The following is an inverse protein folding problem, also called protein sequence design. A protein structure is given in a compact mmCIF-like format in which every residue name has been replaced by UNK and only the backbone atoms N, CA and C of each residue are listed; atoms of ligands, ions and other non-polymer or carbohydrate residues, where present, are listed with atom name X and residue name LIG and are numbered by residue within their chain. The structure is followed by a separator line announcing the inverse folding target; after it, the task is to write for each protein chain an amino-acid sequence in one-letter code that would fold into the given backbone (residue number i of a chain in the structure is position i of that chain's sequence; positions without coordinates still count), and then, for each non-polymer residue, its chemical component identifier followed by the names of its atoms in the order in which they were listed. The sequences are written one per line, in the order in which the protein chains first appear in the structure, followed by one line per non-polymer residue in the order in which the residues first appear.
data_IF_035720416480
#
_entry.id   IF_035720416480
#
_cell.length_a   1.000
_cell.length_b   1.000
_cell.length_c   1.000
_cell.angle_alpha   90.00
_cell.angle_beta   90.00
_cell.angle_gamma   90.00
#
_symmetry.space_group_name_H-M   'P 1'
#
loop_
_entity.id
_entity.type
_entity.pdbx_description
1 polymer ?
#
# COMPACT_ATOMS: atom_id res chain seq x y z
N UNK A 1 13.08 -32.21 0.95
CA UNK A 1 13.71 -31.89 -0.94
C UNK A 1 12.31 -30.58 -0.54
N UNK A 2 13.10 -29.62 -1.06
CA UNK A 2 12.22 -28.01 -1.29
C UNK A 2 10.98 -28.39 -2.28
N UNK A 3 9.73 -28.50 -1.56
CA UNK A 3 8.64 -28.88 -2.25
C UNK A 3 8.88 -27.36 -3.41
N UNK A 4 8.71 -27.23 -4.72
CA UNK A 4 8.95 -26.00 -5.75
C UNK A 4 7.38 -25.87 -5.37
N UNK A 5 7.21 -24.49 -4.25
CA UNK A 5 5.75 -24.49 -4.69
C UNK A 5 5.26 -23.21 -5.90
N UNK A 6 4.49 -23.75 -6.61
CA UNK A 6 4.70 -23.25 -7.86
C UNK A 6 3.02 -22.84 -7.81
N UNK A 7 2.17 -21.98 -8.52
CA UNK A 7 1.11 -21.68 -8.86
C UNK A 7 0.37 -22.90 -9.77
N UNK A 8 -0.84 -22.98 -9.33
CA UNK A 8 -1.92 -23.55 -9.89
C UNK A 8 -2.45 -23.15 -10.87
N UNK A 9 -3.02 -23.94 -11.71
CA UNK A 9 -3.99 -22.75 -12.76
C UNK A 9 -5.19 -21.88 -12.28
N UNK A 10 -5.81 -22.67 -11.34
CA UNK A 10 -6.62 -21.38 -10.26
C UNK A 10 -6.51 -20.44 -10.05
N UNK A 11 -4.42 -19.92 -9.32
CA UNK A 11 -4.22 -19.22 -8.87
C UNK A 11 -3.67 -18.20 -10.08
N UNK A 12 -3.31 -18.75 -11.28
CA UNK A 12 -3.10 -18.05 -12.85
C UNK A 12 -4.75 -17.77 -13.11
N UNK A 13 -6.03 -18.15 -12.92
CA UNK A 13 -6.88 -17.72 -13.34
C UNK A 13 -7.35 -16.23 -12.48
N UNK A 14 -6.96 -16.68 -10.63
CA UNK A 14 -7.31 -15.42 -10.11
C UNK A 14 -6.72 -14.33 -10.65
N UNK A 15 -5.56 -14.18 -10.65
CA UNK A 15 -4.72 -13.70 -10.75
C UNK A 15 -4.87 -12.26 -12.20
N UNK A 16 -5.41 -13.00 -14.11
CA UNK A 16 -6.21 -13.09 -14.65
C UNK A 16 -7.35 -12.19 -14.81
N UNK A 17 -7.91 -12.81 -14.02
CA UNK A 17 -9.47 -12.15 -13.57
C UNK A 17 -9.25 -10.79 -12.89
N UNK A 18 -8.52 -10.52 -12.27
CA UNK A 18 -8.25 -9.44 -10.90
C UNK A 18 -7.64 -8.23 -12.26
N UNK A 19 -6.88 -8.70 -13.33
CA UNK A 19 -6.45 -7.55 -14.48
C UNK A 19 -7.28 -7.17 -14.90
N UNK A 20 -8.51 -8.75 -15.69
CA UNK A 20 -9.54 -8.01 -16.88
C UNK A 20 -10.35 -7.11 -16.13
N UNK A 21 -10.86 -7.80 -14.67
CA UNK A 21 -11.66 -6.84 -13.94
C UNK A 21 -11.36 -5.50 -13.79
N UNK A 22 -10.16 -5.10 -13.66
CA UNK A 22 -9.42 -3.79 -13.49
C UNK A 22 -9.33 -2.90 -14.95
N UNK A 23 -9.33 -4.02 -15.89
CA UNK A 23 -8.98 -3.26 -17.42
C UNK A 23 -10.69 -3.09 -17.75
N UNK A 24 -11.51 -3.95 -17.46
CA UNK A 24 -13.30 -3.78 -17.55
C UNK A 24 -13.44 -2.31 -17.07
N UNK A 25 -13.16 -2.11 -15.67
CA UNK A 25 -13.65 -1.07 -15.19
C UNK A 25 -13.14 0.16 -15.99
N UNK A 26 -11.59 0.18 -16.11
CA UNK A 26 -10.99 1.52 -17.06
C UNK A 26 -12.11 1.94 -18.74
N UNK A 27 -11.85 0.61 -19.28
CA UNK A 27 -13.03 0.52 -20.60
C UNK A 27 -14.46 1.46 -20.39
N UNK A 28 -14.87 0.63 -19.13
CA UNK A 28 -16.13 0.72 -18.45
C UNK A 28 -16.49 2.55 -18.77
N UNK A 29 -15.32 3.05 -17.61
CA UNK A 29 -15.16 4.60 -17.43
C UNK A 29 -14.63 5.75 -18.06
N UNK A 30 -14.03 4.86 -19.35
CA UNK A 30 -13.13 5.71 -20.12
C UNK A 30 -14.29 5.65 -22.02
N UNK A 31 -14.73 4.54 -22.30
CA UNK A 31 -15.89 4.47 -23.46
C UNK A 31 -17.66 4.58 -23.48
N UNK A 32 -17.94 4.27 -22.45
CA UNK A 32 -19.12 3.87 -21.54
C UNK A 32 -19.82 4.74 -20.61
N UNK A 33 -19.13 5.26 -19.93
CA UNK A 33 -19.32 6.43 -18.59
C UNK A 33 -19.67 7.39 -19.40
N UNK A 34 -19.49 8.70 -18.53
CA UNK A 34 -19.74 10.05 -19.01
C UNK A 34 -17.78 10.30 -19.62
N UNK A 35 -18.27 10.44 -21.00
CA UNK A 35 -17.03 10.77 -21.77
C UNK A 35 -16.35 11.79 -21.22
N UNK A 36 -14.95 11.45 -20.52
CA UNK A 36 -13.99 12.85 -20.03
C UNK A 36 -14.07 13.64 -20.96
N UNK A 37 -14.61 14.50 -21.27
CA UNK A 37 -14.55 15.81 -22.26
C UNK A 37 -13.98 16.97 -21.74
N UNK A 38 -13.99 16.83 -20.76
CA UNK A 38 -13.46 18.10 -19.71
C UNK A 38 -12.15 17.78 -18.88
N UNK A 39 -11.07 18.74 -18.52
CA UNK A 39 -9.79 18.44 -17.71
C UNK A 39 -9.99 18.18 -16.17
N UNK A 40 -11.51 18.81 -15.60
CA UNK A 40 -12.09 18.89 -14.37
C UNK A 40 -12.88 17.53 -14.42
N UNK A 41 -13.57 16.94 -15.28
CA UNK A 41 -13.52 15.33 -15.21
C UNK A 41 -12.83 14.31 -14.89
N UNK A 42 -11.93 14.64 -15.68
CA UNK A 42 -10.77 13.35 -15.88
C UNK A 42 -9.93 13.64 -14.64
N UNK A 43 -9.26 14.78 -14.22
CA UNK A 43 -8.72 14.85 -13.06
C UNK A 43 -9.27 15.05 -11.83
N UNK A 44 -10.33 15.36 -11.41
CA UNK A 44 -11.60 15.57 -10.27
C UNK A 44 -12.88 14.73 -10.18
N UNK A 45 -13.00 14.03 -11.01
CA UNK A 45 -14.24 13.33 -11.34
C UNK A 45 -15.63 14.42 -11.05
N UNK A 46 -15.29 15.64 -11.68
CA UNK A 46 -16.56 16.94 -11.07
C UNK A 46 -16.94 16.98 -9.76
N UNK A 47 -15.82 16.64 -8.86
CA UNK A 47 -16.15 17.33 -7.49
C UNK A 47 -17.30 16.41 -6.85
N UNK A 48 -17.64 15.43 -7.57
CA UNK A 48 -19.06 14.22 -7.37
C UNK A 48 -18.99 13.14 -7.09
N UNK A 49 -17.45 12.88 -5.99
CA UNK A 49 -17.20 11.19 -5.65
C UNK A 49 -17.80 11.19 -4.39
N UNK A 50 -18.05 9.68 -4.20
CA UNK A 50 -18.18 9.64 -2.82
C UNK A 50 -17.43 9.31 -1.73
N UNK A 51 -17.66 9.96 -0.13
CA UNK A 51 -16.32 9.24 0.86
C UNK A 51 -15.56 8.22 0.74
N UNK A 52 -16.73 7.39 1.00
CA UNK A 52 -15.97 5.77 0.79
C UNK A 52 -15.25 5.38 -0.17
N UNK A 53 -15.24 5.26 -1.67
CA UNK A 53 -14.23 4.90 -2.19
C UNK A 53 -13.05 5.84 -2.47
N UNK A 54 -13.25 7.33 -1.84
CA UNK A 54 -11.79 8.22 -2.17
C UNK A 54 -11.09 7.66 -0.70
N UNK A 55 -11.67 7.46 0.16
CA UNK A 55 -10.85 6.69 1.31
C UNK A 55 -10.42 5.64 1.19
N UNK A 56 -11.15 4.66 0.45
CA UNK A 56 -10.76 3.55 0.23
C UNK A 56 -9.57 3.54 -1.06
N UNK A 57 -9.63 4.55 -2.00
CA UNK A 57 -8.50 4.69 -2.56
C UNK A 57 -7.25 5.47 -2.39
N UNK A 58 -7.01 6.68 -1.57
CA UNK A 58 -6.58 6.83 -0.47
C UNK A 58 -5.67 5.66 0.00
N UNK A 59 -6.23 5.32 1.25
CA UNK A 59 -5.94 3.89 1.71
C UNK A 59 -5.04 2.98 0.62
N UNK A 60 -5.49 2.69 -0.36
CA UNK A 60 -5.08 1.61 -1.47
C UNK A 60 -3.52 2.36 -1.92
N UNK A 61 -3.69 3.99 -1.77
CA UNK A 61 -2.37 4.30 -2.53
C UNK A 61 -1.14 4.66 -1.72
N UNK A 62 -1.51 4.18 -0.31
CA UNK A 62 -0.52 4.27 0.79
C UNK A 62 -0.36 3.29 1.03
N UNK A 63 -0.58 2.01 1.01
CA UNK A 63 -0.04 0.83 0.74
C UNK A 63 0.31 0.08 -0.49
N UNK A 64 1.79 0.21 -0.49
CA UNK A 64 2.44 -0.55 -1.31
C UNK A 64 2.73 -1.85 -1.47
N UNK A 65 3.12 -2.73 -2.23
CA UNK A 65 3.87 -4.13 -2.02
C UNK A 65 5.23 -4.12 -1.10
N UNK A 66 5.72 -2.54 -1.13
CA UNK A 66 6.93 -2.48 -0.07
C UNK A 66 6.57 -2.35 0.95
N UNK A 67 5.27 -1.86 1.75
CA UNK A 67 4.12 -1.76 2.97
C UNK A 67 3.85 -3.17 3.19
N UNK A 68 3.39 -4.18 2.05
CA UNK A 68 2.90 -5.36 2.68
C UNK A 68 4.20 -6.23 2.94
N UNK A 69 4.87 -6.41 1.84
CA UNK A 69 6.33 -7.22 2.19
C UNK A 69 7.29 -6.96 3.13
N UNK A 70 7.65 -5.54 3.24
CA UNK A 70 8.71 -5.08 4.09
C UNK A 70 8.17 -4.65 5.19
N UNK A 71 6.62 -4.91 5.91
CA UNK A 71 6.36 -4.46 7.30
C UNK A 71 6.62 -6.07 7.64
N UNK A 72 6.03 -6.88 7.71
CA UNK A 72 6.09 -8.58 7.70
C UNK A 72 7.52 -8.59 8.54
N UNK A 73 8.72 -8.32 7.03
CA UNK A 73 9.89 -8.57 7.19
C UNK A 73 10.87 -7.89 8.16
N UNK A 74 10.57 -6.55 8.82
CA UNK A 74 10.60 -5.83 9.36
C UNK A 74 10.55 -6.21 10.85
N UNK A 75 9.03 -6.03 10.99
CA UNK A 75 8.27 -7.03 12.51
C UNK A 75 9.58 -8.50 12.81
N UNK A 76 9.70 -9.59 12.05
CA UNK A 76 10.64 -10.50 11.86
C UNK A 76 11.71 -10.45 12.28
N UNK A 77 12.17 -9.35 11.63
CA UNK A 77 13.78 -9.63 12.01
C UNK A 77 13.95 -8.70 13.44
N UNK A 78 13.25 -6.87 13.50
CA UNK A 78 13.51 -6.43 14.61
C UNK A 78 12.34 -5.96 15.56
N UNK A 79 11.31 -6.78 15.11
CA UNK A 79 10.76 -6.62 16.05
C UNK A 79 9.42 -4.99 16.09
N UNK A 80 8.57 -5.18 17.22
CA UNK A 80 7.54 -4.15 16.98
C UNK A 80 7.61 -3.08 16.94
N UNK A 81 8.45 -2.17 17.27
CA UNK A 81 9.05 -0.93 17.11
C UNK A 81 8.02 -0.57 16.06
N UNK A 82 8.80 -0.72 15.36
CA UNK A 82 7.77 -0.29 13.51
C UNK A 82 6.55 0.53 13.80
N UNK A 83 5.71 -0.82 14.70
CA UNK A 83 4.09 -0.43 14.61
C UNK A 83 4.24 0.84 15.25
N UNK A 84 4.65 1.82 15.81
CA UNK A 84 4.51 3.22 16.22
C UNK A 84 4.02 4.25 15.28
N UNK A 85 4.46 3.44 14.41
CA UNK A 85 3.83 4.75 12.69
C UNK A 85 2.89 5.13 12.82
N UNK A 86 1.35 3.91 13.59
CA UNK A 86 0.56 4.27 13.87
C UNK A 86 0.68 5.26 14.13
N UNK A 87 0.89 5.64 15.36
CA UNK A 87 0.60 7.16 16.15
C UNK A 87 1.41 8.00 15.22
N UNK A 88 2.57 8.10 13.99
CA UNK A 88 2.34 9.38 13.78
C UNK A 88 1.67 9.80 12.58
N UNK A 89 0.75 8.52 11.68
CA UNK A 89 -0.34 8.62 10.92
C UNK A 89 -1.59 9.29 11.79
N UNK A 90 -2.31 8.79 12.67
CA UNK A 90 -3.28 9.85 13.60
C UNK A 90 -2.55 11.55 13.53
N UNK A 91 -1.36 11.78 14.35
CA UNK A 91 -0.61 12.59 14.40
C UNK A 91 -0.89 13.51 12.87
N UNK A 92 -0.26 13.05 11.81
CA UNK A 92 -0.51 13.20 10.35
C UNK A 92 -1.68 13.78 10.19
N UNK A 93 -2.74 12.81 9.95
CA UNK A 93 -4.14 12.80 9.76
C UNK A 93 -4.82 14.29 10.21
N UNK A 94 -4.13 14.19 11.28
CA UNK A 94 -4.74 15.88 12.21
C UNK A 94 -4.30 17.12 12.28
N UNK A 95 -3.24 16.90 11.80
CA UNK A 95 -2.08 18.04 11.36
C UNK A 95 -2.79 18.50 9.48
N UNK A 96 -3.36 17.52 8.77
CA UNK A 96 -3.61 18.05 7.61
C UNK A 96 -5.23 17.98 7.80
N UNK A 97 -5.89 17.74 7.92
CA UNK A 97 -7.41 17.67 8.89
C UNK A 97 -7.57 19.23 9.02
N UNK A 98 -6.50 20.06 9.78
CA UNK A 98 -7.00 20.88 10.73
C UNK A 98 -6.47 22.24 9.68
N UNK A 99 -4.68 21.96 9.43
CA UNK A 99 -3.77 23.13 8.48
C UNK A 99 -3.57 22.86 7.18
N UNK A 100 -4.12 21.73 6.43
CA UNK A 100 -3.70 21.72 5.20
C UNK A 100 -5.29 21.72 4.35
N UNK A 101 -5.83 20.91 4.80
CA UNK A 101 -7.02 20.83 3.76
C UNK A 101 -8.04 22.38 3.93
N UNK A 102 -8.56 22.89 5.20
CA UNK A 102 -9.00 24.21 4.91
C UNK A 102 -8.43 25.13 3.72
N UNK A 103 -7.31 25.32 3.76
CA UNK A 103 -6.39 25.75 2.42
C UNK A 103 -6.17 25.29 1.24
N UNK A 104 -6.15 24.29 0.93
CA UNK A 104 -6.91 23.63 -0.17
C UNK A 104 -7.96 23.73 -0.75
N UNK A 105 -9.09 23.20 0.31
CA UNK A 105 -10.14 23.92 -0.25
C UNK A 105 -11.33 25.17 -0.24
N UNK A 106 -10.48 25.97 0.33
CA UNK A 106 -10.57 27.19 -0.18
C UNK A 106 -10.59 28.12 -1.45
N UNK A 107 -9.14 27.39 -1.36
CA UNK A 107 -8.36 27.81 -3.03
C UNK A 107 -9.07 27.61 -4.08
N UNK A 108 -9.65 25.86 -4.29
CA UNK A 108 -10.17 25.19 -4.96
C UNK A 108 -9.03 24.93 -6.11
N UNK A 109 -8.12 24.90 -5.99
CA UNK A 109 -6.94 24.60 -6.80
C UNK A 109 -6.53 23.07 -7.70
N UNK A 110 -5.84 23.09 -9.10
CA UNK A 110 -6.09 21.64 -9.38
C UNK A 110 -4.55 20.81 -9.35
N UNK A 111 -3.64 22.04 -8.83
CA UNK A 111 -2.53 21.35 -8.72
C UNK A 111 -2.17 21.89 -7.13
N UNK A 112 -1.42 20.86 -6.36
CA UNK A 112 -0.84 21.50 -4.85
C UNK A 112 0.49 22.22 -5.42
N UNK A 113 0.91 22.07 -6.43
CA UNK A 113 2.07 23.32 -6.95
C UNK A 113 1.78 24.30 -7.25
N UNK A 114 0.70 25.33 -7.69
CA UNK A 114 -0.54 26.01 -7.85
C UNK A 114 -0.29 27.13 -6.56
N UNK A 115 -0.44 26.40 -5.08
CA UNK A 115 -0.29 27.14 -4.31
C UNK A 115 0.81 28.36 -4.21
N UNK A 116 1.81 27.39 -4.46
CA UNK A 116 2.94 27.99 -4.36
C UNK A 116 3.29 29.06 -4.89
N UNK A 117 2.95 29.22 -6.12
CA UNK A 117 2.88 30.33 -7.18
C UNK A 117 2.07 31.27 -6.76
N UNK A 118 1.07 31.27 -6.13
CA UNK A 118 0.03 31.97 -5.49
C UNK A 118 0.85 32.48 -3.63
N UNK A 119 1.53 31.78 -3.81
CA UNK A 119 2.56 32.18 -2.23
C UNK A 119 3.78 32.81 -2.59
N UNK A 120 4.49 32.57 -3.35
CA UNK A 120 6.04 33.37 -3.89
C UNK A 120 5.85 33.25 -5.20
N UNK A 121 6.01 32.76 -6.32
CA UNK A 121 6.44 33.01 -7.80
C UNK A 121 5.93 31.65 -8.51
N UNK A 122 6.10 31.95 -9.60
CA UNK A 122 5.97 30.86 -10.96
C UNK A 122 7.01 30.18 -10.82
N UNK A 123 8.24 30.91 -10.38
CA UNK A 123 9.95 29.81 -10.45
C UNK A 123 9.32 29.04 -9.38
N UNK A 124 8.87 28.94 -8.48
CA UNK A 124 9.01 28.31 -7.48
C UNK A 124 7.95 26.71 -7.69
N UNK A 125 6.66 27.07 -8.87
CA UNK A 125 5.81 26.38 -8.99
C UNK A 125 6.30 25.40 -10.11
N UNK A 126 7.22 25.97 -10.58
CA UNK A 126 7.79 25.52 -12.13
C UNK A 126 9.19 24.40 -11.53
N UNK A 127 9.89 24.85 -10.66
CA UNK A 127 11.26 24.38 -9.99
C UNK A 127 10.36 22.88 -8.66
N UNK A 128 9.44 23.19 -7.53
CA UNK A 128 8.52 22.18 -7.22
C UNK A 128 7.59 20.98 -7.86
N UNK A 129 6.96 21.44 -9.49
CA UNK A 129 6.64 20.32 -10.54
C UNK A 129 7.85 19.56 -11.52
N UNK A 130 8.75 20.07 -11.68
CA UNK A 130 9.79 19.52 -12.16
C UNK A 130 10.44 18.34 -10.85
N UNK A 131 10.69 18.86 -9.84
CA UNK A 131 11.46 17.94 -8.96
C UNK A 131 10.35 16.69 -8.72
N UNK A 132 9.21 17.18 -8.28
CA UNK A 132 8.22 16.06 -8.18
C UNK A 132 7.99 15.23 -9.88
N UNK A 133 8.30 15.62 -10.90
CA UNK A 133 7.95 15.13 -12.25
C UNK A 133 9.21 13.77 -11.76
N UNK A 134 10.39 14.22 -11.66
CA UNK A 134 11.82 13.40 -11.72
C UNK A 134 11.35 12.78 -10.55
N UNK A 135 11.10 12.85 -9.50
CA UNK A 135 10.69 12.14 -7.79
C UNK A 135 10.06 10.71 -8.69
N UNK A 136 8.75 10.99 -9.15
CA UNK A 136 7.65 10.36 -9.62
C UNK A 136 8.41 9.36 -11.03
N UNK A 137 9.03 9.59 -11.91
CA UNK A 137 9.70 8.92 -12.78
C UNK A 137 10.53 7.86 -12.46
N UNK A 138 11.47 8.61 -10.97
CA UNK A 138 12.68 7.50 -9.84
C UNK A 138 11.83 6.53 -8.98
N UNK A 139 10.50 6.53 -8.87
CA UNK A 139 9.82 5.81 -7.82
C UNK A 139 8.66 4.90 -8.22
N UNK A 140 8.21 5.23 -9.30
CA UNK A 140 7.04 4.61 -10.13
C UNK A 140 7.65 3.01 -10.30
N UNK A 141 8.79 3.08 -10.75
CA UNK A 141 9.12 1.88 -10.77
C UNK A 141 9.92 0.89 -10.14
N UNK A 142 10.24 1.52 -9.13
CA UNK A 142 10.73 1.10 -7.57
C UNK A 142 9.36 0.43 -7.22
N UNK A 143 8.16 0.81 -7.25
CA UNK A 143 6.98 0.54 -6.49
C UNK A 143 6.56 -0.73 -7.31
N UNK A 144 6.63 -1.15 -8.69
CA UNK A 144 5.98 -1.71 -9.52
C UNK A 144 7.38 -3.19 -9.58
N UNK A 145 8.52 -3.02 -9.09
CA UNK A 145 9.21 -4.29 -9.19
C UNK A 145 8.98 -4.88 -8.07
N UNK A 146 8.73 -4.23 -6.96
CA UNK A 146 8.26 -5.48 -5.49
C UNK A 146 7.21 -6.64 -5.71
N UNK A 147 5.89 -6.05 -6.72
CA UNK A 147 5.42 -7.19 -6.83
C UNK A 147 5.78 -7.97 -7.72
N UNK A 148 6.42 -7.74 -8.82
CA UNK A 148 6.85 -8.24 -9.75
C UNK A 148 8.10 -9.06 -9.76
N UNK A 149 8.80 -8.70 -8.43
CA UNK A 149 9.55 -10.13 -7.54
C UNK A 149 8.90 -10.92 -7.16
N UNK A 150 7.97 -10.41 -6.41
CA UNK A 150 7.43 -11.86 -5.61
C UNK A 150 6.37 -12.60 -6.37
N UNK A 151 5.77 -11.65 -7.78
CA UNK A 151 4.98 -12.86 -8.95
C UNK A 151 6.11 -13.65 -9.34
N UNK A 152 7.07 -12.94 -9.67
CA UNK A 152 8.42 -14.14 -10.36
C UNK A 152 8.55 -15.32 -9.61
N UNK A 153 8.68 -14.92 -8.31
CA UNK A 153 9.26 -15.99 -7.12
C UNK A 153 8.10 -17.44 -7.06
N UNK A 154 6.71 -16.85 -7.12
CA UNK A 154 5.95 -18.00 -7.08
C UNK A 154 5.22 -18.55 -8.20
N UNK A 155 5.82 -17.85 -9.19
CA UNK A 155 5.34 -18.50 -10.73
C UNK A 155 6.40 -19.11 -11.50
N UNK A 156 7.71 -18.08 -11.34
CA UNK A 156 9.23 -18.86 -12.05
C UNK A 156 8.94 -18.16 -12.98
N UNK A 157 8.48 -16.96 -13.64
CA UNK A 157 8.19 -16.46 -15.05
C UNK A 157 9.24 -15.30 -14.78
N UNK A 158 10.12 -14.84 -15.69
CA UNK A 158 11.38 -14.13 -15.88
C UNK A 158 10.55 -12.46 -15.14
N UNK A 159 11.41 -11.59 -14.36
CA UNK A 159 10.67 -10.20 -14.11
C UNK A 159 10.55 -9.80 -14.84
N UNK A 160 11.47 -9.43 -15.88
CA UNK A 160 11.67 -9.00 -17.03
C UNK A 160 10.21 -8.66 -18.14
N UNK A 161 9.97 -10.22 -18.35
CA UNK A 161 8.36 -10.47 -19.08
C UNK A 161 7.39 -9.91 -18.33
N UNK A 162 7.33 -10.29 -16.58
CA UNK A 162 6.22 -9.48 -15.88
C UNK A 162 5.76 -8.24 -16.11
N UNK A 163 7.08 -7.56 -15.53
CA UNK A 163 7.09 -5.95 -15.20
C UNK A 163 6.50 -5.04 -16.36
N UNK A 164 7.11 -5.49 -18.38
CA UNK A 164 6.59 -4.12 -18.95
C UNK A 164 4.82 -5.14 -19.44
N UNK A 165 4.50 -6.32 -19.27
CA UNK A 165 2.77 -6.56 -19.46
C UNK A 165 2.34 -5.93 -18.55
N UNK A 166 3.02 -5.83 -17.21
CA UNK A 166 1.67 -5.49 -16.20
C UNK A 166 1.60 -3.69 -16.33
N UNK A 167 2.95 -3.07 -16.53
CA UNK A 167 3.13 -1.85 -16.72
C UNK A 167 2.16 -1.33 -17.90
N UNK A 168 2.00 -2.19 -19.52
CA UNK A 168 1.28 -2.09 -20.34
C UNK A 168 -0.14 -1.64 -20.54
N UNK A 169 -0.72 -3.31 -19.11
CA UNK A 169 -2.04 -3.21 -18.99
C UNK A 169 -2.56 -2.18 -18.28
N UNK A 170 -1.77 -1.75 -16.94
CA UNK A 170 -1.36 -0.37 -16.36
C UNK A 170 -2.15 0.82 -16.94
N UNK A 171 -1.05 1.29 -17.47
CA UNK A 171 -0.53 2.12 -18.62
C UNK A 171 -2.35 2.53 -19.47
N UNK A 172 -2.69 1.61 -20.09
CA UNK A 172 -3.90 1.22 -20.76
C UNK A 172 -5.00 1.54 -20.32
N UNK A 173 -5.08 1.27 -18.36
CA UNK A 173 -6.60 1.26 -18.00
C UNK A 173 -6.49 2.73 -17.53
N UNK A 174 -5.44 3.03 -17.18
CA UNK A 174 -5.66 4.42 -16.14
C UNK A 174 -5.68 5.45 -16.92
N UNK A 175 -5.04 5.47 -18.48
CA UNK A 175 -5.15 6.38 -19.88
C UNK A 175 -6.61 6.36 -20.37
N UNK A 176 -7.11 5.38 -20.33
CA UNK A 176 -8.42 5.33 -20.73
C UNK A 176 -9.61 5.74 -19.37
N UNK A 177 -9.34 5.53 -18.01
CA UNK A 177 -10.51 5.72 -17.21
C UNK A 177 -10.65 6.65 -16.47
N UNK A 178 -9.44 7.72 -16.24
CA UNK A 178 -8.96 8.83 -15.57
C UNK A 178 -9.32 8.37 -14.25
N UNK A 179 -9.63 9.94 -13.15
CA UNK A 179 -9.23 9.22 -11.45
C UNK A 179 -10.56 8.71 -10.93
N UNK A 180 -11.60 8.46 -11.83
CA UNK A 180 -12.89 7.71 -11.57
C UNK A 180 -12.88 6.14 -11.46
N UNK A 181 -11.95 5.92 -12.66
CA UNK A 181 -11.62 4.59 -12.82
C UNK A 181 -10.48 4.14 -11.96
N UNK A 182 -9.65 4.91 -11.70
CA UNK A 182 -8.44 4.30 -10.47
C UNK A 182 -9.22 4.27 -9.32
N UNK A 183 -9.84 5.33 -9.04
CA UNK A 183 -10.66 5.41 -7.39
C UNK A 183 -11.10 3.98 -7.25
N UNK A 184 -12.23 3.46 -8.02
CA UNK A 184 -12.80 2.28 -8.31
C UNK A 184 -12.13 1.03 -8.28
N UNK A 185 -11.40 1.05 -9.02
CA UNK A 185 -10.67 -0.22 -9.37
C UNK A 185 -9.71 0.04 -7.81
N UNK A 186 -8.96 1.09 -7.37
CA UNK A 186 -8.39 1.09 -6.14
C UNK A 186 -9.14 0.34 -4.83
N UNK A 187 -10.04 0.80 -5.14
CA UNK A 187 -11.33 0.18 -3.86
C UNK A 187 -11.35 -0.98 -3.82
N UNK A 188 -11.58 -1.47 -5.60
CA UNK A 188 -11.96 -3.48 -5.34
C UNK A 188 -10.62 -3.76 -4.86
N UNK A 189 -9.57 -3.14 -5.32
CA UNK A 189 -8.06 -3.61 -5.40
C UNK A 189 -7.90 -3.94 -4.08
N UNK A 190 -7.87 -2.88 -2.97
CA UNK A 190 -8.37 -3.00 -1.73
C UNK A 190 -8.85 -3.93 -0.60
N UNK A 191 -9.78 -4.13 -0.88
CA UNK A 191 -10.83 -5.15 -0.60
C UNK A 191 -10.13 -6.47 -0.77
N UNK A 192 -10.10 -6.69 -2.12
CA UNK A 192 -9.23 -7.93 -2.09
C UNK A 192 -7.81 -8.08 -1.24
N UNK A 193 -7.12 -7.54 -1.57
CA UNK A 193 -5.87 -7.01 -0.70
C UNK A 193 -6.21 -7.73 1.19
N UNK A 194 -6.84 -7.10 1.15
CA UNK A 194 -7.36 -6.66 3.08
C UNK A 194 -7.95 -8.08 2.95
N UNK A 195 -8.89 -9.07 2.43
CA UNK A 195 -9.56 -10.26 2.69
C UNK A 195 -8.66 -10.73 2.74
N UNK A 196 -7.11 -11.07 1.67
CA UNK A 196 -6.21 -11.85 0.96
C UNK A 196 -5.52 -12.22 2.64
N UNK A 197 -4.88 -10.56 3.28
CA UNK A 197 -4.19 -10.27 4.16
C UNK A 197 -4.75 -11.20 5.92
N UNK A 198 -6.11 -10.70 5.91
CA UNK A 198 -7.19 -11.66 7.04
C UNK A 198 -6.94 -12.93 6.84
N UNK A 199 -7.16 -13.73 5.59
CA UNK A 199 -7.12 -14.94 5.59
C UNK A 199 -6.08 -15.50 6.05
N UNK A 200 -4.79 -14.98 5.48
CA UNK A 200 -3.81 -15.45 6.11
C UNK A 200 -2.84 -15.76 7.32
N UNK A 201 -3.39 -13.96 7.85
CA UNK A 201 -3.47 -13.77 9.41
C UNK A 201 -3.93 -14.89 10.43
N UNK A 202 -5.81 -15.22 9.61
CA UNK A 202 -6.03 -16.15 10.40
C UNK A 202 -5.30 -17.44 10.63
N UNK A 203 -5.02 -18.52 9.43
CA UNK A 203 -4.73 -19.21 9.05
C UNK A 203 -3.08 -19.59 9.49
N UNK A 204 -2.27 -18.51 9.89
CA UNK A 204 -1.41 -18.37 10.67
C UNK A 204 -1.47 -18.38 11.95
N UNK A 205 -2.69 -17.83 12.79
CA UNK A 205 -2.80 -17.95 13.87
C UNK A 205 -2.84 -19.28 14.11
N UNK A 206 -3.95 -19.99 13.67
CA UNK A 206 -4.43 -21.29 13.69
C UNK A 206 -3.14 -22.54 13.45
N UNK A 207 -2.43 -21.93 12.96
CA UNK A 207 -0.91 -22.92 13.16
C UNK A 207 -0.15 -22.96 13.83
N UNK A 208 -0.04 -21.76 14.15
CA UNK A 208 0.66 -21.44 15.69
C UNK A 208 0.42 -22.24 16.51
N UNK A 209 -0.85 -22.09 17.03
CA UNK A 209 -1.92 -22.59 18.07
C UNK A 209 -2.71 -21.73 18.69
N UNK A 210 -2.16 -20.24 18.40
CA UNK A 210 -3.18 -19.34 18.68
C UNK A 210 -2.56 -17.98 18.73
N UNK A 211 -3.54 -17.00 19.63
CA UNK A 211 -3.17 -15.47 19.68
C UNK A 211 -1.76 -15.65 20.88
N UNK A 212 -1.99 -16.19 21.55
CA UNK A 212 -1.43 -16.57 23.16
C UNK A 212 -0.04 -16.94 22.95
N UNK A 213 -0.02 -17.84 22.26
CA UNK A 213 1.31 -18.32 21.65
C UNK A 213 1.70 -17.86 20.72
N UNK A 214 1.57 -17.17 19.45
CA UNK A 214 2.10 -16.05 19.30
C UNK A 214 2.78 -15.31 20.01
N UNK A 215 2.10 -14.66 20.73
CA UNK A 215 2.73 -13.69 21.82
C UNK A 215 3.50 -14.02 22.52
N UNK A 216 3.60 -14.89 23.51
CA UNK A 216 4.75 -16.13 24.25
C UNK A 216 5.76 -15.87 23.25
N UNK A 217 5.83 -16.87 22.39
CA UNK A 217 6.92 -17.07 21.48
C UNK A 217 7.79 -15.72 20.94
N UNK A 218 6.78 -14.65 20.19
CA UNK A 218 7.08 -12.94 20.39
C UNK A 218 8.30 -12.50 21.70
N UNK A 219 7.77 -12.73 22.48
CA UNK A 219 8.74 -12.38 23.88
C UNK A 219 9.38 -12.87 24.15
N UNK A 220 9.70 -14.46 23.54
CA UNK A 220 10.64 -14.93 24.70
C UNK A 220 11.72 -15.01 23.33
N UNK A 221 11.29 -14.45 22.08
CA UNK A 221 12.44 -14.34 21.27
C UNK A 221 12.76 -12.63 20.89
N UNK A 222 12.26 -11.64 22.07
CA UNK A 222 12.89 -10.30 21.99
C UNK A 222 12.28 -9.81 21.08
N UNK A 223 10.95 -10.05 20.48
CA UNK A 223 10.36 -9.28 19.20
C UNK A 223 9.58 -8.34 19.69
N UNK A 224 9.52 -8.00 21.25
CA UNK A 224 8.25 -6.93 21.95
C UNK A 224 9.25 -6.47 22.83
N UNK A 225 8.86 -5.54 21.42
CA UNK A 225 9.46 -3.80 21.99
C UNK A 225 8.93 -3.06 21.37
N UNK A 226 7.87 -1.99 22.12
CA UNK A 226 7.15 -1.08 21.52
C UNK A 226 7.39 0.28 21.66
N UNK A 227 8.25 0.41 22.96
CA UNK A 227 8.64 1.87 23.35
C UNK A 227 10.27 1.71 23.66
N UNK A 228 11.22 1.67 22.31
CA UNK A 228 12.63 2.12 22.70
C UNK A 228 12.75 3.32 22.76
N UNK A 229 12.94 4.23 23.97
CA UNK A 229 13.10 5.32 24.13
C UNK A 229 14.38 6.05 24.08
N UNK A 230 15.64 5.26 23.48
CA UNK A 230 16.56 5.93 23.09
C UNK A 230 16.42 7.05 22.18
N UNK A 231 16.95 8.07 22.02
CA UNK A 231 17.42 9.35 21.80
C UNK A 231 18.47 9.66 20.21
N UNK A 232 18.73 8.00 20.38
CA UNK A 232 20.12 8.33 19.35
C UNK A 232 19.68 7.91 17.91
N UNK A 233 19.70 8.92 16.93
CA UNK A 233 19.17 9.28 15.45
C UNK A 233 19.63 7.97 14.67
N UNK A 234 20.87 7.14 14.79
CA UNK A 234 21.64 6.03 14.74
C UNK A 234 20.90 4.43 14.35
N UNK A 235 20.54 4.45 15.59
CA UNK A 235 19.50 3.35 15.38
C UNK A 235 18.45 3.12 14.69
N UNK A 236 18.14 2.27 13.89
CA UNK A 236 17.64 1.93 13.23
C UNK A 236 15.90 2.49 13.11
N UNK A 237 15.04 1.64 14.42
CA UNK A 237 13.89 2.07 14.78
C UNK A 237 14.14 2.28 16.32
N UNK A 238 13.38 3.75 16.64
CA UNK A 238 13.18 4.39 18.18
C UNK A 238 11.76 4.90 18.31
N UNK A 239 11.28 5.05 19.19
CA UNK A 239 10.38 5.39 19.24
C UNK A 239 10.01 6.93 18.69
N UNK A 240 11.29 7.50 18.83
CA UNK A 240 11.61 9.09 18.48
C UNK A 240 12.17 8.84 16.50
N UNK A 241 12.64 7.75 16.32
CA UNK A 241 12.71 7.79 15.10
C UNK A 241 11.97 7.58 14.24
N UNK A 242 10.90 6.86 14.30
CA UNK A 242 9.39 6.09 14.08
C UNK A 242 8.24 7.47 14.11
N UNK A 243 8.35 7.80 15.16
CA UNK A 243 7.19 8.81 15.49
C UNK A 243 7.28 9.96 15.08
N UNK A 244 8.19 10.41 15.13
CA UNK A 244 9.14 11.82 14.37
C UNK A 244 9.36 11.69 12.74
N UNK A 245 9.94 11.06 13.00
CA UNK A 245 10.17 10.47 11.73
C UNK A 245 9.34 10.38 10.53
N UNK A 246 8.89 9.58 11.10
CA UNK A 246 7.34 8.89 9.90
C UNK A 246 6.63 10.52 10.02
N UNK A 247 6.22 11.08 10.51
CA UNK A 247 5.21 12.49 10.77
C UNK A 247 5.76 13.22 9.69
N UNK A 248 7.10 13.37 9.51
CA UNK A 248 7.15 14.33 8.75
C UNK A 248 7.51 13.71 7.29
N UNK A 249 7.58 12.69 7.20
CA UNK A 249 7.58 11.71 5.64
C UNK A 249 6.30 12.00 5.47
N UNK A 250 5.25 11.22 5.91
CA UNK A 250 3.68 11.28 6.14
C UNK A 250 3.34 12.76 5.94
N UNK A 251 3.76 13.75 6.47
CA UNK A 251 3.04 14.68 6.21
C UNK A 251 3.23 15.41 4.89
N UNK A 252 4.45 14.80 4.38
CA UNK A 252 4.98 15.22 3.20
C UNK A 252 3.90 14.37 1.83
N UNK A 253 3.40 13.05 2.01
CA UNK A 253 3.37 11.92 0.97
C UNK A 253 1.47 12.51 1.39
N UNK A 254 0.67 12.79 2.44
CA UNK A 254 -0.54 13.34 3.25
C UNK A 254 -1.20 14.93 2.15
N UNK A 255 0.12 15.14 2.90
CA UNK A 255 -0.59 16.93 3.17
C UNK A 255 -0.80 17.72 1.78
N UNK A 256 0.96 17.34 0.95
CA UNK A 256 1.55 17.86 -0.15
C UNK A 256 1.34 17.60 -1.73
N UNK A 257 1.49 15.90 -1.37
CA UNK A 257 1.66 14.93 -2.63
C UNK A 257 0.28 14.97 -3.29
N UNK A 258 0.36 15.62 -5.02
CA UNK A 258 -0.45 15.79 -5.72
C UNK A 258 -1.88 15.11 -6.45
N UNK A 259 -1.11 13.52 -5.73
CA UNK A 259 -2.45 12.34 -6.04
C UNK A 259 -3.20 12.42 -4.57
N UNK A 260 -2.62 12.61 -3.89
CA UNK A 260 -3.68 12.49 -2.39
C UNK A 260 -4.31 13.78 -2.36
N UNK A 261 -3.84 14.97 -2.24
CA UNK A 261 -4.98 16.34 -2.76
C UNK A 261 -5.89 16.22 -3.61
N UNK A 262 -5.54 16.00 -4.79
CA UNK A 262 -6.16 15.42 -5.77
C UNK A 262 -7.87 14.82 -5.66
N UNK A 263 -7.40 13.35 -4.92
CA UNK A 263 -8.59 12.60 -4.24
C UNK A 263 -9.14 13.38 -3.55
N UNK A 264 -8.84 14.17 -2.07
CA UNK A 264 -9.27 15.10 -1.15
C UNK A 264 -10.10 16.06 -2.08
N UNK A 265 -9.84 16.96 -3.04
CA UNK A 265 -10.57 18.28 -3.80
C UNK A 265 -11.37 17.37 -4.60
N UNK A 266 -11.34 16.12 -5.03
CA UNK A 266 -12.89 15.31 -5.38
C UNK A 266 -14.18 15.13 -4.93
N UNK A 267 -13.99 15.45 -3.65
CA UNK A 267 -14.86 15.70 -2.82
C UNK A 267 -16.10 16.77 -2.65
N UNK A 268 -17.28 16.90 -2.54
CA UNK A 268 -17.99 18.44 -2.93
C UNK A 268 -17.09 19.14 -1.53
N UNK A 269 -17.61 18.20 -0.30
CA UNK A 269 -17.42 19.33 0.85
C UNK A 269 -16.09 18.96 1.98
N UNK A 270 -15.43 19.81 2.24
CA UNK A 270 -14.49 19.57 3.36
C UNK A 270 -14.80 19.00 4.33
N UNK A 271 -16.13 18.68 5.00
CA UNK A 271 -16.58 18.24 6.15
C UNK A 271 -16.18 16.31 5.05
N UNK A 272 -16.76 15.84 4.28
CA UNK A 272 -16.74 15.04 3.86
C UNK A 272 -15.04 14.85 3.29
N UNK A 273 -14.42 15.48 3.08
CA UNK A 273 -13.30 15.56 2.74
C UNK A 273 -12.41 14.78 4.22
N UNK A 274 -13.02 15.44 5.33
CA UNK A 274 -12.22 15.42 6.63
C UNK A 274 -12.71 13.77 7.24
N UNK A 275 -14.10 13.37 7.03
CA UNK A 275 -14.42 11.91 6.67
C UNK A 275 -13.64 11.33 5.89
N UNK A 276 -13.03 11.07 4.78
CA UNK A 276 -12.50 10.39 4.11
C UNK A 276 -10.76 10.51 4.90
N UNK A 277 -10.75 11.77 5.36
CA UNK A 277 -9.17 11.59 5.94
C UNK A 277 -9.31 10.33 7.45
N UNK A 278 -10.13 10.72 8.22
CA UNK A 278 -10.43 9.91 9.56
C UNK A 278 -10.92 8.58 8.48
N UNK A 279 -11.49 8.13 7.86
CA UNK A 279 -11.82 7.26 7.22
C UNK A 279 -10.36 6.17 6.21
N UNK A 280 -9.42 6.80 5.63
CA UNK A 280 -8.01 6.70 5.38
C UNK A 280 -7.47 6.50 6.71
N UNK A 281 -7.34 7.24 7.78
CA UNK A 281 -6.00 7.22 9.02
C UNK A 281 -6.47 5.85 9.90
N UNK A 282 -7.70 5.56 9.73
CA UNK A 282 -8.48 4.12 10.49
C UNK A 282 -8.01 2.65 9.38
N UNK A 283 -8.03 2.89 8.15
CA UNK A 283 -7.50 2.09 7.06
C UNK A 283 -6.08 1.73 6.97
N UNK A 284 -5.57 3.10 7.03
CA UNK A 284 -3.80 2.72 7.41
C UNK A 284 -3.52 1.90 8.73
N UNK A 285 -3.87 2.48 9.73
CA UNK A 285 -3.55 1.96 11.18
C UNK A 285 -4.16 0.48 10.76
N UNK A 286 -5.62 -0.08 10.13
CA UNK A 286 -5.82 -1.39 10.36
C UNK A 286 -4.94 -2.05 9.36
N UNK A 287 -4.37 -1.68 8.17
CA UNK A 287 -3.52 -2.56 7.29
C UNK A 287 -2.24 -2.79 8.31
N UNK A 288 -1.65 -1.74 8.58
CA UNK A 288 -0.20 -1.92 8.93
C UNK A 288 -0.26 -2.74 10.45
N UNK A 289 -1.16 -2.49 11.30
CA UNK A 289 -1.57 -3.47 11.78
C UNK A 289 -1.67 -5.14 11.51
N UNK A 290 -2.34 -5.67 10.75
CA UNK A 290 -2.67 -6.59 9.77
C UNK A 290 -0.87 -7.22 9.40
N UNK A 291 -0.53 -5.75 8.81
CA UNK A 291 0.96 -6.47 7.98
C UNK A 291 2.04 -6.90 9.28
N UNK A 292 1.91 -5.95 10.82
CA UNK A 292 2.74 -6.57 11.66
C UNK A 292 2.51 -7.58 12.57
N UNK A 293 1.49 -8.09 12.57
CA UNK A 293 1.00 -9.09 13.55
C UNK A 293 1.05 -10.22 12.50
N UNK A 294 1.02 -10.12 10.94
CA UNK A 294 1.77 -10.91 9.93
C UNK A 294 3.14 -11.24 9.93
N UNK A 295 4.05 -10.74 10.44
CA UNK A 295 5.54 -10.56 10.61
C UNK A 295 5.73 -11.33 11.98
N UNK A 296 4.57 -10.91 13.13
CA UNK A 296 5.36 -11.84 14.40
C UNK A 296 4.68 -12.95 14.51
N UNK A 297 3.09 -13.63 13.39
CA UNK A 297 3.20 -15.10 12.73
C UNK A 297 4.15 -15.35 12.61
N UNK A 298 4.59 -15.19 11.41
CA UNK A 298 5.72 -15.44 10.25
C UNK A 298 7.09 -15.58 12.03
N UNK A 299 7.34 -15.01 12.88
CA UNK A 299 8.33 -15.36 13.69
C UNK A 299 7.92 -16.10 14.59
N UNK A 300 7.03 -16.38 15.55
CA UNK A 300 6.72 -17.39 15.76
C UNK A 300 5.89 -18.97 14.88
N UNK A 301 5.84 -18.87 13.83
CA UNK A 301 6.21 -20.04 13.55
C UNK A 301 7.41 -20.47 12.70
N UNK A 302 8.30 -19.77 12.34
CA UNK A 302 9.43 -20.36 12.40
C UNK A 302 10.80 -19.89 13.20
N UNK A 303 10.29 -19.89 14.41
CA UNK A 303 11.27 -19.90 15.49
C UNK A 303 12.11 -20.78 15.77
N UNK A 304 12.34 -21.94 15.29
CA UNK A 304 12.90 -23.14 16.09
C UNK A 304 13.96 -23.53 14.31
N UNK A 305 13.01 -22.69 13.20
CA UNK A 305 13.81 -23.26 11.96
C UNK A 305 13.70 -21.77 11.02
N UNK A 306 14.76 -20.67 11.31
CA UNK A 306 14.43 -19.93 10.50
C UNK A 306 14.79 -19.66 8.88
N UNK A 307 13.80 -19.32 7.94
CA UNK A 307 13.99 -19.59 6.55
C UNK A 307 15.17 -18.73 6.16
N UNK A 308 15.61 -17.97 6.77
CA UNK A 308 16.95 -16.89 6.06
C UNK A 308 18.13 -17.31 6.77
N UNK A 309 18.07 -18.00 7.97
CA UNK A 309 19.36 -18.76 8.42
C UNK A 309 19.99 -20.27 7.67
N UNK A 310 18.71 -21.19 7.22
CA UNK A 310 18.55 -22.27 6.50
C UNK A 310 19.01 -21.97 4.79
N UNK A 311 18.86 -20.86 4.60
CA UNK A 311 18.82 -20.51 3.02
C UNK A 311 18.28 -20.82 1.90
N UNK A 312 16.89 -20.91 2.82
CA UNK A 312 15.47 -21.31 1.88
C UNK A 312 14.96 -20.34 0.99
N UNK A 313 15.26 -19.10 1.84
CA UNK A 313 15.54 -17.76 1.38
C UNK A 313 16.39 -17.21 1.17
N UNK A 314 16.80 -16.23 -0.02
CA UNK A 314 17.94 -15.63 0.04
C UNK A 314 17.37 -14.30 0.72
N UNK A 315 16.27 -13.36 0.48
CA UNK A 315 16.48 -12.51 0.89
C UNK A 315 14.86 -12.36 2.26
N UNK A 316 15.27 -11.07 2.97
CA UNK A 316 13.99 -10.74 3.99
C UNK A 316 13.08 -10.70 3.46
N UNK A 317 12.66 -9.81 2.05
CA UNK A 317 11.66 -9.60 1.63
C UNK A 317 10.81 -10.64 0.62
N UNK A 318 11.34 -11.52 0.46
CA UNK A 318 11.03 -13.42 0.01
C UNK A 318 10.13 -13.88 1.08
N UNK A 319 10.02 -13.24 2.54
CA UNK A 319 9.84 -14.13 4.01
C UNK A 319 8.66 -14.62 3.72
N UNK A 320 7.60 -13.40 3.65
CA UNK A 320 5.81 -13.30 3.46
C UNK A 320 5.22 -14.16 2.63
N UNK A 321 5.47 -14.06 1.24
CA UNK A 321 5.42 -14.94 -0.15
C UNK A 321 6.03 -16.57 0.50
N UNK A 322 7.19 -16.97 0.56
CA UNK A 322 7.29 -18.13 1.18
C UNK A 322 6.83 -18.94 2.00
N UNK A 323 5.97 -18.05 3.11
CA UNK A 323 5.62 -18.14 3.99
C UNK A 323 3.92 -18.50 3.93
N UNK A 324 3.17 -17.57 3.08
CA UNK A 324 1.97 -18.00 2.51
C UNK A 324 1.87 -19.26 1.47
N UNK A 325 2.70 -19.87 0.72
CA UNK A 325 3.19 -20.55 -0.27
C UNK A 325 3.32 -21.88 1.06
N UNK A 326 3.85 -21.77 2.01
CA UNK A 326 3.95 -23.03 3.46
C UNK A 326 2.81 -23.42 3.31
N UNK A 327 2.26 -22.21 4.05
CA UNK A 327 0.78 -22.15 4.47
C UNK A 327 -0.60 -22.48 4.19
N UNK A 328 -0.42 -21.90 3.01
CA UNK A 328 -2.03 -22.06 2.03
C UNK A 328 -1.55 -22.99 0.95
N UNK A 329 -0.42 -23.43 0.57
CA UNK A 329 -0.02 -24.23 -0.65
C UNK A 329 -1.57 -25.52 -0.58
N UNK A 330 -1.74 -25.77 0.25
CA UNK A 330 -2.60 -26.73 0.81
C UNK A 330 -4.12 -26.59 -0.15
N UNK A 331 -4.58 -25.33 0.00
CA UNK A 331 -5.64 -24.40 -0.04
C UNK A 331 -5.85 -24.05 -1.69
N UNK A 332 -6.44 -24.88 -2.75
CA UNK A 332 -6.32 -24.13 -4.27
C UNK A 332 -6.48 -22.66 -4.43
N UNK A 333 -5.88 -21.82 -4.78
CA UNK A 333 -6.94 -20.45 -4.86
C UNK A 333 -6.34 -19.52 -4.28
N UNK A 334 -6.11 -19.84 -3.35
CA UNK A 334 -5.71 -18.62 -1.75
C UNK A 334 -4.44 -17.92 -1.96
N UNK A 335 -3.35 -18.60 -2.75
CA UNK A 335 -1.71 -17.88 -2.83
C UNK A 335 -2.24 -17.52 -4.04
N UNK A 336 -2.51 -17.87 -5.12
CA UNK A 336 -3.09 -16.83 -6.13
C UNK A 336 -3.91 -15.92 -5.88
N UNK A 337 -5.05 -15.71 -4.56
CA UNK A 337 -5.62 -14.92 -4.33
C UNK A 337 -4.53 -13.43 -3.62
N UNK A 338 -3.83 -14.47 -2.71
CA UNK A 338 -3.25 -13.45 -2.00
C UNK A 338 -2.00 -12.47 -2.72
N UNK A 339 -1.30 -12.77 -3.62
CA UNK A 339 -0.64 -12.74 -4.75
C UNK A 339 -1.04 -11.79 -5.57
N UNK A 340 -1.85 -11.97 -5.62
CA UNK A 340 -3.17 -10.75 -6.92
C UNK A 340 -3.23 -9.50 -5.88
N UNK A 341 -3.54 -10.08 -4.60
CA UNK A 341 -4.21 -8.89 -3.54
C UNK A 341 -2.18 -8.03 -3.46
N UNK A 342 -1.33 -8.62 -3.42
CA UNK A 342 0.17 -8.06 -3.49
C UNK A 342 0.27 -6.59 -4.62
N UNK A 343 -0.20 -7.46 -5.67
CA UNK A 343 0.01 -7.14 -7.08
C UNK A 343 -0.52 -5.87 -7.20
N UNK A 344 -2.27 -6.08 -6.79
CA UNK A 344 -3.60 -4.38 -7.01
C UNK A 344 -2.46 -3.87 -5.66
N UNK A 345 -1.69 -4.17 -5.13
CA UNK A 345 -1.12 -2.92 -3.98
C UNK A 345 -0.10 -1.95 -4.47
N UNK A 346 0.26 -2.36 -6.22
CA UNK A 346 1.23 -1.68 -7.15
C UNK A 346 0.78 -1.27 -8.39
N UNK A 347 0.04 -1.46 -8.54
CA UNK A 347 -1.03 -1.61 -9.72
C UNK A 347 -1.29 0.06 -10.26
N UNK A 348 -0.95 0.59 -8.86
CA UNK A 348 -1.54 2.28 -8.76
C UNK A 348 -0.88 3.46 -9.22
#
# INVERSE_FOLDING_TARGET
EARVLSFGWLDYSIFGLMLTVSTVIGIYFGCFGTRQRTKNEYLLGNKNMSVFPIAMSLTASHISGITLLGAPSEMYTYGTQYWMMCLAACIVCAVVAVAYMPVFYTLQITSTYEYLELRFSSSVRSVASFMFTIYQVLHTPIVLYVPALAFSQVTGINLHMITPAVSAICIFYTTLGGLKAVVWTDTLQQIIMMGSSIVVMVLGIIAVGGLDIMWQRNVDGDRIEFFNMDPNPLIRNTFWTVTIGMTFIWLSHVGVNQGMMQRFLSLPRLSDARWALLVFCVGICWCKTVSCLTGLLIYAHYQDCDPLSTKVIKRADQLLPYYVMDLAGSIPGLPGLFVAGVFCAALR
#
